data_IF_210484894251
#
_entry.id   IF_210484894251
#
_cell.length_a   1.000
_cell.length_b   1.000
_cell.length_c   1.000
_cell.angle_alpha   90.00
_cell.angle_beta   90.00
_cell.angle_gamma   90.00
#
_symmetry.space_group_name_H-M   'P 1'
#
loop_
_entity.id
_entity.type
_entity.pdbx_description
1 polymer ?
#
# COMPACT_ATOMS: atom_id res chain seq x y z
N UNK A 1 12.30 13.61 38.99
CA UNK A 1 13.73 12.83 38.85
C UNK A 1 14.22 14.33 37.39
N UNK A 2 14.79 15.23 37.49
CA UNK A 2 15.31 16.42 36.80
C UNK A 2 16.34 16.01 35.86
N UNK A 3 16.24 16.18 34.98
CA UNK A 3 16.81 16.11 33.47
C UNK A 3 17.67 17.70 33.55
N UNK A 4 19.17 17.40 33.66
CA UNK A 4 20.28 18.51 33.33
C UNK A 4 20.19 18.53 32.13
N UNK A 5 20.31 19.59 31.46
CA UNK A 5 20.25 20.25 30.11
C UNK A 5 22.05 20.85 30.60
N UNK A 6 22.68 20.19 29.58
CA UNK A 6 24.13 20.55 29.39
C UNK A 6 24.26 21.02 28.27
N UNK A 7 23.79 22.67 27.86
CA UNK A 7 24.57 23.18 26.82
C UNK A 7 25.77 23.55 26.38
N UNK A 8 26.16 23.12 25.08
CA UNK A 8 27.38 23.62 24.91
C UNK A 8 26.91 22.98 23.45
N UNK A 9 27.27 24.39 22.57
CA UNK A 9 27.14 24.50 20.92
C UNK A 9 26.23 24.19 20.58
N UNK A 10 25.51 24.75 19.13
CA UNK A 10 24.93 25.02 18.36
C UNK A 10 24.05 23.65 17.88
N UNK A 11 23.96 22.62 18.44
CA UNK A 11 22.89 21.09 17.57
C UNK A 11 21.59 21.81 18.52
N UNK A 12 21.02 21.16 17.47
CA UNK A 12 19.30 21.12 17.89
C UNK A 12 19.55 19.73 18.41
N UNK A 13 18.99 19.79 19.86
CA UNK A 13 18.38 18.76 20.90
C UNK A 13 17.25 18.13 20.18
N UNK A 14 17.08 17.13 19.84
CA UNK A 14 15.81 16.28 19.14
C UNK A 14 15.42 15.66 20.92
N UNK A 15 14.46 16.01 21.25
CA UNK A 15 13.92 15.11 22.20
C UNK A 15 13.20 14.10 21.43
N UNK A 16 13.68 12.82 21.74
CA UNK A 16 12.99 11.43 21.21
C UNK A 16 12.42 11.10 22.67
N UNK A 17 11.10 10.45 22.56
CA UNK A 17 10.44 9.60 23.54
C UNK A 17 11.47 8.63 23.75
N UNK A 18 11.43 7.80 25.21
CA UNK A 18 11.81 6.83 25.36
C UNK A 18 11.31 5.85 24.61
N UNK A 19 12.51 4.77 23.95
CA UNK A 19 11.96 3.98 22.61
C UNK A 19 11.31 4.13 21.60
N UNK A 20 11.87 5.68 20.89
CA UNK A 20 11.65 6.45 20.02
C UNK A 20 12.65 6.13 18.85
N UNK A 21 12.77 5.86 17.73
CA UNK A 21 13.96 5.93 16.67
C UNK A 21 13.93 6.55 15.71
N UNK A 22 14.63 7.67 15.28
CA UNK A 22 15.34 8.44 14.08
C UNK A 22 16.14 7.95 12.91
N UNK A 23 15.03 8.04 11.70
CA UNK A 23 16.28 7.25 10.73
C UNK A 23 16.35 8.92 9.55
N UNK A 24 16.80 9.38 8.68
CA UNK A 24 16.96 10.56 8.06
C UNK A 24 17.76 9.72 7.01
N UNK A 25 17.37 11.10 5.58
CA UNK A 25 17.95 10.99 4.27
C UNK A 25 17.46 9.71 3.44
N UNK A 26 18.60 8.85 2.57
CA UNK A 26 17.69 8.10 2.02
C UNK A 26 17.76 6.66 2.71
N UNK A 27 18.18 6.61 4.27
CA UNK A 27 18.01 5.76 4.85
C UNK A 27 16.47 5.17 5.19
N UNK A 28 16.08 6.80 6.12
CA UNK A 28 14.41 7.07 5.62
C UNK A 28 13.67 6.22 4.70
N UNK A 29 13.97 6.53 3.64
CA UNK A 29 13.12 6.59 2.54
C UNK A 29 13.29 5.42 2.17
N UNK A 30 14.50 4.22 1.86
CA UNK A 30 14.75 3.05 2.15
C UNK A 30 14.01 2.14 2.71
N UNK A 31 13.87 2.47 4.30
CA UNK A 31 12.91 1.67 5.18
C UNK A 31 11.46 1.90 5.30
N UNK A 32 10.99 3.45 4.41
CA UNK A 32 9.79 3.08 4.41
C UNK A 32 9.41 2.08 3.59
N UNK A 33 10.03 2.53 2.27
CA UNK A 33 9.89 1.41 0.98
C UNK A 33 9.85 -0.04 1.48
N UNK A 34 10.63 -0.25 1.89
CA UNK A 34 10.86 -1.84 2.34
C UNK A 34 9.89 -2.34 3.23
N UNK A 35 9.34 -1.20 4.22
CA UNK A 35 8.00 -2.07 4.74
C UNK A 35 7.01 -2.09 4.37
N UNK A 36 6.79 -0.68 3.15
CA UNK A 36 5.64 -0.93 1.87
C UNK A 36 5.46 -1.74 1.27
N UNK A 37 6.66 -2.38 0.74
CA UNK A 37 6.74 -3.73 -0.23
C UNK A 37 6.52 -5.10 0.78
N UNK A 38 7.14 -5.00 1.92
CA UNK A 38 6.79 -6.31 2.74
C UNK A 38 5.05 -6.52 2.91
N UNK A 39 4.39 -5.62 2.67
CA UNK A 39 2.87 -5.79 2.92
C UNK A 39 2.46 -5.66 1.41
N UNK A 40 2.73 -5.37 0.63
CA UNK A 40 2.75 -5.92 -0.56
C UNK A 40 2.95 -7.11 -1.14
N UNK A 41 4.13 -7.88 -0.75
CA UNK A 41 4.32 -9.23 -1.21
C UNK A 41 3.44 -10.16 0.12
N UNK A 42 3.25 -9.82 0.54
CA UNK A 42 2.16 -10.54 1.69
C UNK A 42 0.76 -10.21 0.89
N UNK A 43 0.28 -9.87 0.30
CA UNK A 43 -0.93 -9.80 0.31
C UNK A 43 -1.01 -10.13 -2.14
N UNK A 44 0.21 -10.30 -2.38
CA UNK A 44 0.64 -10.54 -3.93
C UNK A 44 0.27 -12.03 -4.05
N UNK A 45 0.48 -12.72 -3.65
CA UNK A 45 0.06 -14.19 -3.21
C UNK A 45 -1.22 -14.81 -3.47
N UNK A 46 -1.99 -13.92 -2.85
CA UNK A 46 -3.75 -14.37 -3.03
C UNK A 46 -4.10 -13.68 -4.18
N UNK A 47 -3.36 -13.10 -4.96
CA UNK A 47 -4.38 -12.14 -5.99
C UNK A 47 -4.44 -13.11 -7.52
N UNK A 48 -6.01 -13.23 -7.83
CA UNK A 48 -6.41 -13.49 -8.67
C UNK A 48 -6.51 -14.75 -8.71
N UNK A 49 -7.05 -15.62 -9.80
CA UNK A 49 -7.90 -16.65 -10.08
C UNK A 49 -6.84 -17.96 -9.60
N UNK A 50 -5.66 -17.91 -9.42
CA UNK A 50 -4.67 -19.10 -8.57
C UNK A 50 -3.78 -18.20 -7.50
N UNK A 51 -4.59 -17.33 -6.81
CA UNK A 51 -4.57 -16.89 -5.67
C UNK A 51 -4.94 -17.99 -4.40
N UNK A 52 -3.54 -18.24 -3.39
CA UNK A 52 -3.57 -18.60 -1.98
C UNK A 52 -4.31 -18.06 -1.26
N UNK A 53 -5.38 -18.98 -0.50
CA UNK A 53 -5.83 -18.32 0.54
C UNK A 53 -4.69 -18.51 1.67
N UNK A 54 -4.97 -17.04 2.65
CA UNK A 54 -3.70 -16.87 3.45
C UNK A 54 -4.60 -17.73 4.88
N UNK A 55 -3.64 -18.15 6.28
CA UNK A 55 -3.90 -18.56 6.94
C UNK A 55 -3.54 -17.63 8.37
N UNK A 56 -4.48 -16.72 8.94
CA UNK A 56 -3.72 -15.99 10.04
C UNK A 56 -4.17 -16.13 11.31
N UNK A 57 -3.28 -16.28 12.41
CA UNK A 57 -3.62 -16.62 13.67
C UNK A 57 -3.27 -15.65 14.61
N UNK A 58 -4.02 -14.88 15.00
CA UNK A 58 -4.13 -13.91 16.24
C UNK A 58 -3.18 -13.95 17.78
N UNK A 59 -2.94 -13.19 17.67
CA UNK A 59 -2.43 -13.36 19.53
C UNK A 59 -2.92 -14.18 20.81
N UNK A 60 -4.58 -14.47 20.53
CA UNK A 60 -5.49 -15.09 21.22
C UNK A 60 -5.77 -16.33 20.73
N UNK A 61 -5.25 -16.86 19.32
CA UNK A 61 -5.12 -18.50 18.79
C UNK A 61 -6.24 -18.22 18.08
N UNK A 62 -7.12 -17.16 17.41
CA UNK A 62 -8.07 -16.99 16.48
C UNK A 62 -7.41 -17.37 14.88
N UNK A 63 -8.25 -18.25 14.32
CA UNK A 63 -7.94 -18.65 12.86
C UNK A 63 -8.45 -17.77 11.99
N UNK A 64 -7.78 -16.83 11.14
CA UNK A 64 -8.95 -16.39 10.01
C UNK A 64 -8.28 -17.11 8.57
N UNK A 65 -8.86 -17.55 7.62
CA UNK A 65 -8.50 -18.20 6.40
C UNK A 65 -9.28 -17.41 5.45
N UNK A 66 -8.35 -16.58 4.45
CA UNK A 66 -8.78 -15.69 3.79
C UNK A 66 -8.08 -15.08 2.63
N UNK A 67 -8.47 -15.32 1.01
CA UNK A 67 -7.69 -14.87 0.24
C UNK A 67 -7.83 -13.22 -0.18
N UNK A 68 -8.87 -12.18 0.96
CA UNK A 68 -9.14 -11.27 0.44
C UNK A 68 -8.03 -9.82 0.64
N UNK A 69 -7.21 -8.99 0.53
CA UNK A 69 -6.25 -8.50 0.60
C UNK A 69 -6.84 -7.44 1.82
N UNK A 70 -7.90 -7.04 1.29
CA UNK A 70 -7.99 -6.22 2.55
C UNK A 70 -8.43 -6.70 3.98
N UNK A 71 -9.49 -7.89 4.11
CA UNK A 71 -9.36 -9.05 5.19
C UNK A 71 -7.82 -8.53 5.85
N UNK A 72 -6.71 -9.57 4.79
CA UNK A 72 -5.65 -9.77 5.10
C UNK A 72 -4.68 -8.79 6.16
N UNK A 73 -4.62 -7.71 5.80
CA UNK A 73 -4.42 -6.65 5.80
C UNK A 73 -5.06 -5.88 6.81
N UNK A 74 -5.94 -6.29 7.37
CA UNK A 74 -7.04 -5.36 8.42
C UNK A 74 -6.05 -6.63 9.86
N UNK A 75 -6.40 -7.66 9.47
CA UNK A 75 -6.43 -8.89 10.73
C UNK A 75 -4.72 -8.55 10.65
N UNK A 76 -3.36 -8.13 9.90
CA UNK A 76 -2.01 -8.13 10.10
C UNK A 76 -1.68 -7.23 10.95
N UNK A 77 -1.58 -7.61 12.32
CA UNK A 77 -0.83 -6.17 13.26
C UNK A 77 0.63 -5.34 12.61
N UNK A 78 0.26 -4.60 11.92
CA UNK A 78 1.38 -3.54 10.95
C UNK A 78 1.70 -2.15 11.90
N UNK A 79 3.05 -2.09 12.28
CA UNK A 79 3.46 -1.49 13.34
C UNK A 79 4.37 -0.27 12.88
N UNK A 80 4.77 -0.25 11.63
CA UNK A 80 5.45 0.61 10.34
C UNK A 80 4.23 2.16 9.91
N UNK A 81 4.70 3.05 10.09
CA UNK A 81 3.84 3.88 9.50
C UNK A 81 3.75 4.05 7.93
N UNK A 82 4.69 3.90 7.44
CA UNK A 82 4.39 3.17 6.00
C UNK A 82 3.73 2.20 5.40
N UNK A 83 3.77 1.10 6.36
CA UNK A 83 3.19 -0.02 5.91
C UNK A 83 1.37 0.03 6.27
N UNK A 84 1.38 1.12 7.21
CA UNK A 84 -0.30 1.31 8.21
C UNK A 84 -1.08 2.36 6.37
N UNK A 85 -0.02 2.90 5.77
CA UNK A 85 -0.38 3.38 4.74
C UNK A 85 -0.98 3.00 3.84
N UNK A 86 -0.28 1.88 3.63
CA UNK A 86 -0.55 0.44 2.05
C UNK A 86 -2.00 0.13 2.87
N UNK A 87 -2.29 -0.06 4.40
CA UNK A 87 -3.48 -0.77 4.90
C UNK A 87 -4.52 0.56 4.83
N UNK A 88 -4.35 1.13 4.75
CA UNK A 88 -5.55 2.69 4.40
C UNK A 88 -5.65 3.02 2.92
N UNK A 89 -4.38 2.59 2.26
CA UNK A 89 -4.88 2.66 0.80
C UNK A 89 -6.12 1.27 0.39
N UNK A 90 -6.24 0.10 0.75
CA UNK A 90 -6.49 -1.12 0.79
C UNK A 90 -7.79 -0.60 1.19
N UNK A 91 -8.42 -0.13 2.53
CA UNK A 91 -9.56 0.21 3.20
C UNK A 91 -10.21 1.35 2.80
N UNK A 92 -9.62 2.33 2.16
CA UNK A 92 -10.27 2.95 1.13
C UNK A 92 -10.63 2.75 -0.12
N UNK A 93 -10.08 1.56 -0.67
CA UNK A 93 -10.49 0.90 -2.01
C UNK A 93 -11.77 -0.15 -1.70
N UNK A 94 -11.90 -0.64 -0.45
CA UNK A 94 -12.60 -1.10 -0.05
C UNK A 94 -14.37 -0.49 0.29
N UNK A 95 -14.23 0.47 0.81
CA UNK A 95 -15.01 1.26 0.88
C UNK A 95 -16.09 1.63 -0.10
N UNK A 96 -15.10 2.16 -1.16
CA UNK A 96 -15.54 3.42 -2.22
C UNK A 96 -16.17 2.15 -3.52
N UNK A 97 -15.31 1.28 -3.20
CA UNK A 97 -15.93 0.10 -4.85
C UNK A 97 -15.85 -1.17 -4.33
N UNK A 98 -15.27 -1.29 -3.19
CA UNK A 98 -15.85 -2.82 -2.69
C UNK A 98 -14.98 -4.48 -3.45
N UNK A 99 -13.94 -3.26 -4.15
CA UNK A 99 -13.60 -4.43 -5.71
C UNK A 99 -12.00 -4.04 -5.54
N UNK A 100 -10.85 -4.78 -6.20
CA UNK A 100 -9.50 -4.21 -6.37
C UNK A 100 -9.06 -4.40 -4.91
N UNK A 101 -8.73 -4.13 -4.06
CA UNK A 101 -8.19 -3.61 -2.48
C UNK A 101 -6.54 -4.92 -2.60
N UNK A 102 -6.53 -5.95 -3.02
CA UNK A 102 -5.51 -6.30 -3.18
C UNK A 102 -4.89 -5.91 -4.49
N UNK A 103 -5.24 -5.45 -5.65
CA UNK A 103 -4.50 -4.65 -6.79
C UNK A 103 -3.85 -3.56 -6.14
N UNK A 104 -4.57 -2.88 -5.98
CA UNK A 104 -4.36 -1.53 -5.27
C UNK A 104 -2.81 -1.37 -4.59
N UNK A 105 -3.14 -2.36 -3.55
CA UNK A 105 -2.05 -2.69 -2.67
C UNK A 105 -0.77 -3.18 -3.46
N UNK A 106 -0.65 -4.07 -4.56
CA UNK A 106 0.32 -4.85 -4.93
C UNK A 106 0.98 -3.57 -5.83
N UNK A 107 0.02 -2.98 -6.62
CA UNK A 107 0.51 -1.76 -7.91
C UNK A 107 0.93 -0.85 -6.73
N UNK A 108 0.57 -0.34 -5.78
CA UNK A 108 1.51 0.68 -5.09
C UNK A 108 2.78 0.53 -4.31
N UNK A 109 2.75 -1.07 -3.99
CA UNK A 109 4.27 -1.66 -3.65
C UNK A 109 5.06 -1.90 -5.34
N UNK A 110 4.71 -2.38 -6.31
CA UNK A 110 5.64 -2.40 -7.40
C UNK A 110 6.17 -0.76 -8.09
N UNK A 111 4.93 -0.19 -7.71
CA UNK A 111 5.70 1.60 -7.82
C UNK A 111 6.91 2.27 -6.56
N UNK A 112 6.66 1.70 -5.74
CA UNK A 112 7.60 1.78 -4.65
C UNK A 112 8.89 1.12 -5.02
N UNK A 113 8.50 -0.19 -5.34
CA UNK A 113 9.97 -0.77 -5.75
C UNK A 113 10.68 0.12 -7.25
N UNK A 114 9.85 0.09 -7.85
CA UNK A 114 11.00 1.00 -8.96
C UNK A 114 11.25 2.68 -8.34
N UNK A 115 10.52 3.28 -7.84
CA UNK A 115 10.76 4.74 -6.85
C UNK A 115 12.13 4.22 -6.03
N UNK A 116 12.50 3.11 -5.57
CA UNK A 116 13.47 3.07 -4.84
C UNK A 116 14.75 2.81 -5.60
N UNK A 117 14.75 1.86 -6.85
CA UNK A 117 15.69 1.68 -8.03
C UNK A 117 16.12 3.12 -8.64
N UNK A 118 14.99 4.20 -8.63
CA UNK A 118 15.05 5.14 -9.60
C UNK A 118 16.19 6.42 -8.05
N UNK A 119 15.69 6.17 -6.76
CA UNK A 119 16.28 6.68 -5.71
C UNK A 119 17.96 6.36 -5.76
N UNK A 120 18.27 4.95 -5.89
CA UNK A 120 19.59 4.53 -6.07
C UNK A 120 20.54 4.95 -7.37
N UNK A 121 19.54 5.59 -8.54
CA UNK A 121 20.55 6.18 -9.79
C UNK A 121 20.32 7.86 -9.49
N UNK A 122 20.12 8.22 -7.50
CA UNK A 122 19.99 9.49 -7.45
C UNK A 122 19.06 10.35 -8.07
N UNK A 123 18.07 9.89 -8.57
CA UNK A 123 17.14 10.36 -9.46
C UNK A 123 16.23 11.28 -7.98
N UNK A 124 15.74 12.28 -7.69
CA UNK A 124 15.24 13.10 -6.47
C UNK A 124 14.00 12.49 -6.49
N UNK A 125 13.39 12.67 -5.24
CA UNK A 125 12.10 11.74 -5.38
C UNK A 125 11.07 12.46 -5.59
N UNK A 126 11.13 14.18 -5.92
CA UNK A 126 10.23 15.03 -6.08
C UNK A 126 9.79 14.72 -8.01
N UNK A 127 10.78 14.84 -8.54
CA UNK A 127 10.96 13.97 -10.37
C UNK A 127 9.66 12.93 -10.09
N UNK A 128 10.10 11.72 -9.04
CA UNK A 128 9.21 10.36 -9.17
C UNK A 128 7.92 10.60 -8.89
N UNK A 129 7.57 11.39 -8.15
CA UNK A 129 6.43 12.13 -7.36
C UNK A 129 5.39 12.77 -8.79
N UNK A 130 6.06 13.54 -9.10
CA UNK A 130 5.79 14.46 -10.42
C UNK A 130 5.41 13.54 -11.73
N UNK A 131 6.43 12.50 -12.03
CA UNK A 131 5.93 11.02 -13.12
C UNK A 131 5.31 10.33 -12.59
N UNK A 132 5.11 10.23 -11.18
CA UNK A 132 3.86 9.57 -10.97
C UNK A 132 2.14 10.07 -11.08
N UNK A 133 2.22 11.18 -10.82
CA UNK A 133 1.40 12.38 -11.07
C UNK A 133 0.64 12.12 -12.37
N UNK A 134 1.40 12.69 -13.10
CA UNK A 134 1.69 12.60 -14.85
C UNK A 134 1.21 11.56 -15.42
N UNK A 135 1.37 10.72 -15.06
CA UNK A 135 1.38 8.97 -15.58
C UNK A 135 -0.35 8.47 -14.88
N UNK A 136 -0.31 8.91 -13.83
CA UNK A 136 -2.19 8.70 -13.04
C UNK A 136 -2.95 9.38 -13.97
N UNK A 137 -2.74 10.77 -14.42
CA UNK A 137 -3.77 11.42 -14.88
C UNK A 137 -4.10 11.36 -16.10
N UNK A 138 -2.79 10.45 -17.07
CA UNK A 138 -2.92 9.81 -18.73
C UNK A 138 -3.66 8.73 -18.46
N UNK A 139 -3.12 7.68 -17.34
CA UNK A 139 -4.14 6.62 -17.00
C UNK A 139 -5.45 6.64 -17.06
N UNK A 140 -5.78 8.07 -16.19
CA UNK A 140 -7.38 8.21 -16.12
C UNK A 140 -7.73 8.22 -17.50
N UNK A 141 -7.28 9.19 -18.18
CA UNK A 141 -7.92 10.23 -19.50
C UNK A 141 -7.71 8.93 -20.30
N UNK A 142 -6.75 7.75 -20.21
CA UNK A 142 -6.78 6.86 -21.87
C UNK A 142 -8.24 5.60 -21.21
N UNK A 143 -7.77 5.18 -19.89
CA UNK A 143 -9.14 4.53 -19.57
C UNK A 143 -10.53 5.26 -19.94
N UNK A 144 -10.76 6.20 -19.70
CA UNK A 144 -11.83 6.95 -20.06
C UNK A 144 -11.94 6.98 -21.59
N UNK A 145 -11.46 6.77 -22.33
CA UNK A 145 -11.30 6.90 -23.78
C UNK A 145 -11.81 5.66 -24.54
N UNK A 146 -11.17 4.40 -23.92
CA UNK A 146 -11.46 3.09 -24.01
C UNK A 146 -12.78 2.47 -22.85
N UNK A 147 -13.15 2.79 -22.36
CA UNK A 147 -14.34 2.73 -21.43
C UNK A 147 -15.54 2.32 -22.55
N UNK A 148 -16.33 1.28 -22.17
CA UNK A 148 -17.36 1.04 -22.85
C UNK A 148 -18.25 1.17 -22.19
N UNK A 149 -19.53 2.42 -22.58
CA UNK A 149 -20.53 2.82 -22.12
C UNK A 149 -21.95 1.37 -21.89
N UNK A 150 -22.23 1.01 -20.58
CA UNK A 150 -22.94 0.10 -20.37
C UNK A 150 -24.33 0.59 -19.62
N UNK A 151 -25.25 0.31 -20.23
CA UNK A 151 -26.69 0.51 -19.68
C UNK A 151 -27.23 -0.47 -18.30
N UNK A 152 -27.50 0.24 -16.88
CA UNK A 152 -27.79 -0.34 -15.67
C UNK A 152 -29.30 -1.45 -15.90
N UNK A 153 -29.37 -1.28 -17.24
CA UNK A 153 -30.62 -2.47 -17.39
C UNK A 153 -30.11 -3.86 -18.34
N UNK A 154 -28.66 -3.67 -18.62
CA UNK A 154 -28.14 -4.80 -19.39
C UNK A 154 -27.71 -6.08 -18.48
N UNK A 155 -28.86 -6.73 -17.90
CA UNK A 155 -28.32 -7.82 -17.22
C UNK A 155 -27.22 -8.68 -18.03
N UNK A 156 -27.01 -8.64 -19.18
CA UNK A 156 -26.04 -9.95 -19.50
C UNK A 156 -24.54 -9.37 -19.56
N UNK A 157 -24.28 -7.79 -19.55
CA UNK A 157 -23.13 -7.04 -19.11
C UNK A 157 -23.25 -7.08 -18.02
N UNK A 158 -23.74 -6.36 -17.14
CA UNK A 158 -23.48 -6.97 -15.73
C UNK A 158 -23.52 -7.90 -15.33
N UNK A 159 -24.25 -9.15 -16.03
CA UNK A 159 -23.75 -10.76 -15.45
C UNK A 159 -22.11 -10.90 -15.43
N UNK A 160 -21.37 -10.31 -17.12
CA UNK A 160 -20.21 -10.63 -17.62
C UNK A 160 -19.34 -9.58 -16.18
N UNK A 161 -19.77 -8.30 -16.04
CA UNK A 161 -18.88 -7.80 -14.87
C UNK A 161 -18.53 -8.81 -13.58
N UNK A 162 -20.16 -8.50 -12.99
CA UNK A 162 -19.67 -9.53 -11.96
C UNK A 162 -19.25 -10.86 -11.77
N UNK A 163 -19.36 -11.97 -12.76
CA UNK A 163 -18.37 -12.82 -13.20
C UNK A 163 -17.03 -12.59 -12.79
N UNK A 164 -16.47 -11.54 -13.86
CA UNK A 164 -14.77 -10.89 -13.97
C UNK A 164 -14.80 -10.49 -12.12
N UNK A 165 -15.90 -9.69 -11.92
CA UNK A 165 -14.70 -9.54 -10.49
C UNK A 165 -14.88 -10.60 -9.44
N UNK A 166 -15.70 -11.56 -9.66
CA UNK A 166 -15.48 -12.80 -8.65
C UNK A 166 -14.48 -13.44 -8.95
N UNK A 167 -13.79 -13.64 -10.75
CA UNK A 167 -12.61 -14.29 -11.05
C UNK A 167 -11.62 -13.76 -10.55
N UNK A 168 -11.71 -12.20 -9.92
CA UNK A 168 -10.21 -11.99 -9.67
C UNK A 168 -10.22 -11.80 -8.17
N UNK A 169 -10.35 -12.45 -7.31
CA UNK A 169 -10.50 -12.89 -5.82
C UNK A 169 -9.86 -14.23 -5.97
#
# INVERSE_FOLDING_TARGET
>A
MGMQATSKGNMPVVLLKEGGSETKGKDAQKNNIGAAKIVAEIVHTSLGPRGMDKMLVDSLGDVTITNDGATILKEIDVQHPAAKMLVEISKTTDNEVGDGTTSAVVLAGALLEQAESLIDQDVHPTIIVDGYKKAARKSKEYLEEIADSISPVDKNMLNKIAKTSMQTK
#
